data_IF_196406293644
#
_entry.id   IF_196406293644
#
_cell.length_a   1.000
_cell.length_b   1.000
_cell.length_c   1.000
_cell.angle_alpha   90.00
_cell.angle_beta   90.00
_cell.angle_gamma   90.00
#
_symmetry.space_group_name_H-M   'P 1'
#
loop_
_entity.id
_entity.type
_entity.pdbx_description
1 polymer ?
#
# COMPACT_ATOMS: atom_id res chain seq x y z
N UNK A 1 -18.21 31.07 -9.78
CA UNK A 1 -16.15 31.09 -9.12
C UNK A 1 -15.98 30.77 -7.66
N UNK A 2 -15.02 30.25 -7.50
CA UNK A 2 -14.70 29.80 -5.61
C UNK A 2 -15.17 28.74 -5.54
N UNK A 3 -14.58 27.21 -5.59
CA UNK A 3 -14.57 26.40 -4.73
C UNK A 3 -13.69 25.31 -4.65
N UNK A 4 -12.08 25.88 -4.63
CA UNK A 4 -11.14 25.19 -4.71
C UNK A 4 -10.95 25.69 -3.31
N UNK A 5 -11.40 25.21 -2.04
CA UNK A 5 -11.08 25.84 -0.94
C UNK A 5 -9.69 24.75 -0.58
N UNK A 6 -8.90 26.00 -0.35
CA UNK A 6 -7.52 26.46 0.69
C UNK A 6 -7.61 25.23 1.76
N UNK A 7 -6.40 24.15 2.21
CA UNK A 7 -5.66 24.05 3.24
C UNK A 7 -5.73 22.16 3.46
N UNK A 8 -6.54 21.72 2.65
CA UNK A 8 -6.38 19.57 2.76
C UNK A 8 -4.79 19.37 1.50
N UNK A 9 -3.83 19.46 2.43
CA UNK A 9 -2.76 18.77 1.79
C UNK A 9 -3.38 17.03 1.71
N UNK A 10 -3.51 16.38 0.77
CA UNK A 10 -4.00 15.09 0.99
C UNK A 10 -2.79 14.37 2.20
N UNK A 11 -3.91 14.24 3.47
CA UNK A 11 -3.16 13.74 4.25
C UNK A 11 -3.07 12.41 4.31
N UNK A 12 -1.59 12.32 3.88
CA UNK A 12 -1.65 10.70 3.74
C UNK A 12 -1.25 9.41 4.89
N UNK A 13 -2.70 9.25 5.35
CA UNK A 13 -3.03 8.30 6.37
C UNK A 13 -2.32 6.96 5.95
N UNK A 14 -0.95 7.06 7.27
CA UNK A 14 -0.10 5.67 7.20
C UNK A 14 -0.81 4.65 7.52
N UNK A 15 -0.47 3.52 7.55
CA UNK A 15 -1.23 2.19 7.92
C UNK A 15 -1.70 1.92 9.05
N UNK A 16 -1.60 3.21 10.21
CA UNK A 16 -2.73 2.97 11.21
C UNK A 16 -3.93 4.13 11.13
N UNK A 17 -3.84 4.90 10.58
CA UNK A 17 -4.62 5.98 10.11
C UNK A 17 -5.73 5.39 9.41
N UNK A 18 -5.11 4.30 8.26
CA UNK A 18 -6.09 3.53 7.77
C UNK A 18 -6.51 2.36 8.36
N UNK A 19 -6.15 1.95 9.40
CA UNK A 19 -6.56 0.92 10.31
C UNK A 19 -7.70 1.44 11.27
N UNK A 20 -7.83 2.50 11.71
CA UNK A 20 -8.55 3.25 12.36
C UNK A 20 -9.78 4.04 11.61
N UNK A 21 -9.60 4.37 10.27
CA UNK A 21 -10.81 4.80 9.17
C UNK A 21 -11.72 3.42 8.99
N UNK A 22 -10.93 2.62 8.55
CA UNK A 22 -11.75 1.20 8.28
C UNK A 22 -12.50 0.23 9.96
N UNK A 23 -11.83 0.58 10.95
CA UNK A 23 -12.61 0.75 12.10
C UNK A 23 -13.87 1.41 12.30
N UNK A 24 -13.98 2.50 12.14
CA UNK A 24 -15.00 3.75 12.15
C UNK A 24 -16.11 2.91 10.93
N UNK A 25 -15.74 2.72 9.60
CA UNK A 25 -16.57 2.10 8.69
C UNK A 25 -16.87 0.78 9.05
N UNK A 26 -16.41 0.09 9.59
CA UNK A 26 -17.33 -1.44 10.10
C UNK A 26 -17.67 -1.13 11.43
N UNK A 27 -17.56 -0.43 12.32
CA UNK A 27 -18.27 0.06 13.50
C UNK A 27 -19.79 0.88 13.39
N UNK A 28 -19.68 1.76 12.18
CA UNK A 28 -21.03 2.33 12.14
C UNK A 28 -22.21 1.46 10.53
N UNK A 29 -21.47 1.04 9.76
CA UNK A 29 -22.18 0.98 8.88
C UNK A 29 -22.15 -0.97 8.85
N UNK A 30 -21.91 -2.33 10.16
CA UNK A 30 -22.17 -3.02 10.50
C UNK A 30 -21.67 -4.05 9.15
N UNK A 31 -22.86 -4.87 8.77
CA UNK A 31 -22.29 -6.10 7.88
C UNK A 31 -21.83 -5.31 6.32
N UNK A 32 -23.01 -3.84 6.16
CA UNK A 32 -22.65 -3.17 4.96
C UNK A 32 -21.13 -2.60 4.79
N UNK A 33 -20.71 -2.03 6.14
CA UNK A 33 -19.21 -1.43 6.49
C UNK A 33 -18.52 -2.55 6.01
N UNK A 34 -18.46 -3.71 6.36
CA UNK A 34 -17.64 -4.78 6.64
C UNK A 34 -17.48 -4.97 4.96
N UNK A 35 -18.78 -5.47 3.91
CA UNK A 35 -18.31 -5.74 2.91
C UNK A 35 -17.83 -4.65 2.14
N UNK A 36 -18.25 -3.41 2.24
CA UNK A 36 -17.51 -2.14 1.60
C UNK A 36 -16.15 -1.87 1.82
N UNK A 37 -15.52 -1.65 3.22
CA UNK A 37 -13.88 -2.19 3.11
C UNK A 37 -13.74 -3.27 2.23
N UNK A 38 -14.12 -4.74 2.80
CA UNK A 38 -13.29 -5.76 2.14
C UNK A 38 -13.35 -5.30 0.75
N UNK A 39 -14.25 -5.12 -0.15
CA UNK A 39 -14.72 -4.59 -1.43
C UNK A 39 -13.14 -3.49 -2.09
N UNK A 40 -13.30 -2.63 -1.11
CA UNK A 40 -12.33 -1.16 -1.05
C UNK A 40 -10.57 -2.13 -1.01
N UNK A 41 -10.36 -2.89 -0.29
CA UNK A 41 -9.22 -3.47 0.27
C UNK A 41 -8.54 -4.18 -1.26
N UNK A 42 -9.95 -5.35 -1.41
CA UNK A 42 -9.44 -6.47 -2.13
C UNK A 42 -9.19 -5.78 -3.81
N UNK A 43 -9.75 -4.93 -4.22
CA UNK A 43 -9.63 -4.29 -5.22
C UNK A 43 -8.21 -3.30 -5.61
N UNK A 44 -7.84 -2.72 -4.24
CA UNK A 44 -6.97 -1.65 -4.07
C UNK A 44 -5.56 -3.25 -4.02
N UNK A 45 -5.67 -4.19 -3.76
CA UNK A 45 -4.44 -5.10 -3.65
C UNK A 45 -4.38 -5.89 -4.93
N UNK A 46 -5.69 -6.16 -5.80
CA UNK A 46 -5.90 -6.79 -7.03
C UNK A 46 -5.25 -5.81 -7.81
N UNK A 47 -4.94 -4.25 -7.54
CA UNK A 47 -4.53 -2.99 -8.77
C UNK A 47 -3.06 -3.08 -8.36
N UNK A 48 -2.33 -3.28 -6.75
CA UNK A 48 -1.24 -3.05 -6.17
C UNK A 48 -0.31 -4.72 -6.94
N UNK A 49 -1.31 -5.36 -6.99
CA UNK A 49 -0.67 -6.98 -7.08
C UNK A 49 -0.31 -6.93 -8.44
N UNK A 50 -0.63 -6.33 -9.78
CA UNK A 50 -0.53 -6.17 -10.86
C UNK A 50 0.87 -5.32 -11.08
N UNK A 51 0.73 -4.26 -10.54
CA UNK A 51 1.64 -3.38 -10.69
C UNK A 51 3.53 -4.05 -10.56
N UNK A 52 4.69 -3.95 -11.75
CA UNK A 52 6.29 -4.37 -10.99
C UNK A 52 6.86 -4.22 -9.98
N UNK A 53 6.15 -4.78 -8.72
CA UNK A 53 6.89 -4.22 -7.85
C UNK A 53 7.24 -5.57 -7.33
N UNK A 54 8.59 -5.56 -6.91
CA UNK A 54 9.44 -6.77 -6.27
C UNK A 54 8.84 -7.35 -5.11
N UNK A 55 8.82 -8.52 -4.91
CA UNK A 55 7.94 -8.71 -3.46
C UNK A 55 6.58 -9.43 -4.43
N UNK A 56 5.41 -8.90 -5.32
CA UNK A 56 3.98 -8.84 -5.59
C UNK A 56 4.10 -9.64 -6.72
N UNK A 57 3.34 -10.38 -7.32
CA UNK A 57 2.90 -11.31 -8.12
C UNK A 57 2.76 -10.48 -9.51
N UNK A 58 2.66 -9.27 -9.33
CA UNK A 58 2.93 -8.27 -11.13
C UNK A 58 4.38 -8.06 -10.83
N UNK A 59 5.27 -8.45 -9.99
CA UNK A 59 7.02 -8.01 -10.15
C UNK A 59 7.27 -9.81 -11.32
N UNK A 60 7.08 -10.91 -10.50
CA UNK A 60 7.36 -11.83 -11.27
C UNK A 60 6.81 -11.95 -12.71
N UNK A 61 5.69 -11.46 -13.38
CA UNK A 61 5.03 -11.68 -14.52
C UNK A 61 5.41 -10.58 -14.92
N UNK A 62 6.49 -9.25 -14.30
CA UNK A 62 7.15 -8.49 -14.96
C UNK A 62 9.12 -9.32 -16.07
N UNK A 63 9.17 -9.47 -14.88
CA UNK A 63 10.29 -10.51 -14.85
C UNK A 63 10.26 -11.77 -16.24
N UNK A 64 9.20 -12.22 -16.22
CA UNK A 64 8.77 -13.49 -16.97
C UNK A 64 8.71 -12.58 -18.65
N UNK A 65 7.98 -11.46 -18.80
CA UNK A 65 7.74 -10.56 -19.62
C UNK A 65 9.12 -10.43 -20.10
N UNK A 66 9.84 -9.74 -19.29
CA UNK A 66 11.52 -8.98 -19.42
C UNK A 66 12.15 -10.11 -20.34
N UNK A 67 12.22 -11.30 -19.70
CA UNK A 67 12.79 -12.34 -20.50
C UNK A 67 12.32 -13.10 -21.57
N UNK A 68 11.14 -12.97 -22.07
CA UNK A 68 10.62 -12.91 -23.57
C UNK A 68 10.80 -12.69 -24.59
N UNK A 69 10.84 -11.01 -23.81
CA UNK A 69 11.30 -9.60 -24.56
C UNK A 69 13.12 -9.69 -24.86
N UNK A 70 13.81 -10.36 -23.95
CA UNK A 70 15.27 -10.59 -24.12
C UNK A 70 15.71 -11.89 -24.93
N UNK A 71 14.52 -12.44 -25.83
CA UNK A 71 14.30 -13.81 -26.24
C UNK A 71 14.98 -15.13 -25.69
N UNK A 72 14.24 -15.30 -24.35
CA UNK A 72 14.11 -16.02 -23.29
C UNK A 72 15.35 -16.64 -22.47
N UNK A 73 16.32 -15.18 -22.81
CA UNK A 73 17.50 -15.47 -21.57
C UNK A 73 17.28 -15.34 -20.18
N UNK A 74 16.72 -16.60 -19.64
CA UNK A 74 16.35 -16.33 -18.20
C UNK A 74 17.24 -15.87 -17.46
N UNK A 75 16.79 -14.80 -16.07
CA UNK A 75 17.38 -14.46 -15.15
C UNK A 75 17.77 -15.59 -14.34
N UNK A 76 18.42 -15.41 -13.67
CA UNK A 76 18.92 -16.27 -12.50
C UNK A 76 18.34 -16.32 -11.24
N UNK A 77 17.54 -17.04 -10.92
CA UNK A 77 16.90 -17.81 -9.99
C UNK A 77 17.19 -16.30 -8.36
N UNK A 78 18.55 -16.65 -8.19
CA UNK A 78 19.13 -16.29 -7.11
C UNK A 78 19.41 -14.46 -7.03
N UNK A 79 19.30 -14.16 -8.54
CA UNK A 79 18.88 -12.42 -8.98
C UNK A 79 17.78 -11.93 -8.76
N UNK A 80 16.67 -12.89 -9.70
CA UNK A 80 15.34 -12.68 -8.91
C UNK A 80 14.63 -12.80 -7.48
N UNK A 81 14.87 -13.67 -6.69
CA UNK A 81 14.87 -13.63 -5.40
C UNK A 81 15.81 -12.35 -4.68
N UNK A 82 16.73 -12.19 -4.52
CA UNK A 82 17.39 -11.14 -4.01
C UNK A 82 16.66 -9.66 -4.21
N UNK A 83 16.09 -9.39 -6.07
CA UNK A 83 15.56 -8.00 -6.06
C UNK A 83 13.70 -8.24 -5.49
N UNK A 84 13.05 -9.68 -5.14
CA UNK A 84 12.40 -9.54 -4.53
C UNK A 84 12.88 -9.37 -2.90
N UNK A 85 13.62 -9.84 -2.12
CA UNK A 85 14.02 -9.79 -0.87
C UNK A 85 14.30 -8.21 -1.16
N UNK A 86 14.79 -7.37 -1.48
CA UNK A 86 15.70 -6.06 -1.30
C UNK A 86 14.40 -5.38 -1.53
N UNK A 87 13.21 -5.63 -2.29
CA UNK A 87 11.76 -5.29 -2.50
C UNK A 87 11.12 -5.19 -0.85
N UNK A 88 11.09 -6.25 -1.14
CA UNK A 88 10.34 -6.32 0.73
C UNK A 88 10.89 -6.08 2.00
N UNK A 89 12.55 -5.95 1.91
CA UNK A 89 12.80 -5.29 3.21
C UNK A 89 12.72 -3.88 3.17
N UNK A 90 12.91 -3.28 1.72
CA UNK A 90 12.26 -1.55 1.90
C UNK A 90 10.79 -1.11 1.84
N UNK A 91 10.14 -2.18 1.24
CA UNK A 91 8.50 -1.89 1.55
C UNK A 91 8.70 -1.88 3.20
N UNK A 92 8.72 -3.29 4.03
CA UNK A 92 8.84 -3.39 5.43
C UNK A 92 9.18 -2.42 6.43
N UNK A 93 10.65 -2.02 5.93
CA UNK A 93 11.10 -0.57 6.63
C UNK A 93 10.16 0.57 5.97
N UNK A 94 10.16 0.84 4.99
CA UNK A 94 9.27 1.71 4.74
C UNK A 94 7.72 1.48 5.18
N UNK A 95 6.93 0.71 5.84
CA UNK A 95 5.59 0.67 6.72
C UNK A 95 6.05 0.89 8.36
N UNK A 96 6.69 0.69 8.64
CA UNK A 96 7.68 0.62 9.95
C UNK A 96 7.78 2.43 10.44
N UNK A 97 8.52 2.70 9.33
CA UNK A 97 8.98 4.51 9.00
C UNK A 97 8.12 5.02 9.39
N UNK A 98 6.80 5.10 8.66
CA UNK A 98 5.43 5.58 8.66
C UNK A 98 4.97 5.91 9.91
N UNK A 99 4.80 3.75 10.46
CA UNK A 99 3.79 3.85 11.38
C UNK A 99 4.29 4.21 13.00
N UNK A 100 5.89 4.42 12.48
CA UNK A 100 6.31 4.89 13.87
C UNK A 100 6.27 6.81 13.77
N UNK A 101 6.10 7.26 12.73
CA UNK A 101 5.27 8.82 12.55
C UNK A 101 3.63 8.53 12.72
N UNK A 102 2.92 7.53 12.38
CA UNK A 102 1.67 7.76 12.79
C UNK A 102 1.38 7.72 14.53
N UNK A 103 2.16 6.75 14.95
CA UNK A 103 2.65 6.54 16.62
C UNK A 103 2.77 7.81 17.29
N UNK A 104 3.76 8.55 16.87
CA UNK A 104 4.06 9.94 17.21
C UNK A 104 3.18 10.83 17.16
N UNK A 105 2.37 11.03 16.34
CA UNK A 105 1.12 11.88 16.18
C UNK A 105 -0.24 11.77 17.25
N UNK A 106 -0.41 10.43 16.94
CA UNK A 106 -1.44 9.79 18.13
C UNK A 106 -0.94 10.16 19.44
N UNK A 107 0.39 9.75 19.97
CA UNK A 107 0.75 9.94 21.35
C UNK A 107 0.51 11.72 21.77
N UNK A 108 1.19 12.32 20.75
CA UNK A 108 1.48 13.88 20.94
C UNK A 108 0.13 14.46 20.63
N UNK A 109 -0.88 14.09 20.33
CA UNK A 109 -2.09 14.80 20.24
C UNK A 109 -2.56 15.57 19.17
N UNK A 110 -1.97 15.71 18.60
CA UNK A 110 -1.73 16.44 16.86
C UNK A 110 -3.31 15.91 16.25
N UNK A 111 -4.42 16.26 16.43
CA UNK A 111 -5.51 15.96 15.86
C UNK A 111 -5.08 15.13 14.29
N UNK A 112 -5.70 14.31 13.98
CA UNK A 112 -6.07 13.92 12.57
C UNK A 112 -6.82 14.46 11.84
N UNK A 113 -7.94 15.30 12.35
CA UNK A 113 -8.57 16.15 11.31
C UNK A 113 -7.97 17.55 12.54
N UNK A 114 -7.70 18.73 12.04
CA UNK A 114 -7.67 20.15 11.90
C UNK A 114 -8.21 20.28 13.06
#
# INVERSE_FOLDING_TARGET
GGAFGEGSSPEFSGPIGIAQVTGEITRDGGWIGWLGVAILLSINLAILNVLPIPMLDGGRLFFVVLEWARRGKKIPAEKEGMVHLIGFALLIGGILLVSVNDVSRLIDGRSFLG
#
